data_IF_901355550060
#
_entry.id   IF_901355550060
#
_cell.length_a   1.000
_cell.length_b   1.000
_cell.length_c   1.000
_cell.angle_alpha   90.00
_cell.angle_beta   90.00
_cell.angle_gamma   90.00
#
_symmetry.space_group_name_H-M   'P 1'
#
loop_
_entity.id
_entity.type
_entity.pdbx_description
1 polymer ?
#
# COMPACT_ATOMS: atom_id res chain seq x y z
N UNK A 1 35.83 22.79 -51.04
CA UNK A 1 34.37 23.10 -50.76
C UNK A 1 33.72 21.68 -49.83
N UNK A 2 33.57 22.12 -48.61
CA UNK A 2 33.30 20.81 -47.84
C UNK A 2 31.61 20.89 -47.62
N UNK A 3 30.83 19.54 -48.57
CA UNK A 3 29.15 19.77 -48.02
C UNK A 3 29.07 19.25 -46.40
N UNK A 4 28.49 19.91 -45.59
CA UNK A 4 28.68 19.76 -44.24
C UNK A 4 26.72 19.46 -44.58
N UNK A 5 26.55 17.97 -43.92
CA UNK A 5 25.06 17.38 -44.27
C UNK A 5 24.70 16.95 -42.23
N UNK A 6 24.15 18.28 -42.67
CA UNK A 6 23.38 18.46 -40.83
C UNK A 6 22.25 17.26 -41.11
N UNK A 7 22.15 16.41 -40.65
CA UNK A 7 21.16 15.42 -40.55
C UNK A 7 19.67 16.11 -39.64
N UNK A 8 18.33 15.72 -39.60
CA UNK A 8 17.42 16.65 -39.51
C UNK A 8 16.91 16.25 -37.89
N UNK A 9 16.95 16.92 -37.00
CA UNK A 9 16.54 16.76 -35.94
C UNK A 9 15.26 15.70 -35.50
N UNK A 10 15.82 14.06 -34.90
CA UNK A 10 14.53 13.54 -34.55
C UNK A 10 13.29 14.19 -34.27
N UNK A 11 12.35 13.94 -34.77
CA UNK A 11 10.75 14.22 -34.33
C UNK A 11 10.64 13.45 -32.97
N UNK A 12 10.75 14.28 -31.97
CA UNK A 12 10.15 13.58 -30.16
C UNK A 12 8.35 13.18 -30.71
N UNK A 13 8.32 12.14 -30.72
CA UNK A 13 6.73 11.32 -30.57
C UNK A 13 6.48 11.87 -29.31
N UNK A 14 5.21 12.41 -29.95
CA UNK A 14 4.17 13.24 -28.50
C UNK A 14 3.83 11.15 -27.67
N UNK A 15 3.72 11.32 -26.90
CA UNK A 15 3.22 10.41 -26.39
C UNK A 15 1.89 10.28 -27.13
N UNK A 16 1.44 9.06 -27.87
CA UNK A 16 0.14 8.95 -28.36
C UNK A 16 -0.66 8.98 -27.00
N UNK A 17 -1.41 9.38 -26.41
CA UNK A 17 -2.56 9.78 -25.56
C UNK A 17 -2.56 11.16 -24.49
N UNK A 18 -1.89 11.58 -24.50
CA UNK A 18 -1.91 13.24 -24.02
C UNK A 18 -3.23 13.96 -24.44
N UNK A 19 -4.36 13.54 -23.79
CA UNK A 19 -5.63 14.58 -24.18
C UNK A 19 -6.78 13.94 -24.50
N UNK A 20 -7.13 12.94 -24.27
CA UNK A 20 -7.92 11.96 -24.13
C UNK A 20 -8.97 12.32 -23.27
N UNK A 21 -10.32 12.73 -23.30
CA UNK A 21 -10.99 12.99 -22.06
C UNK A 21 -11.72 11.57 -21.36
N UNK A 22 -11.24 10.97 -20.84
CA UNK A 22 -11.38 9.78 -19.89
C UNK A 22 -12.75 9.74 -19.36
N UNK A 23 -13.72 8.97 -20.51
CA UNK A 23 -15.24 8.64 -19.46
C UNK A 23 -15.13 7.91 -18.35
N UNK A 24 -15.01 8.45 -17.27
CA UNK A 24 -14.92 8.02 -16.12
C UNK A 24 -16.08 7.19 -15.59
N UNK A 25 -15.86 5.63 -15.06
CA UNK A 25 -17.06 4.05 -15.06
C UNK A 25 -16.64 4.34 -13.29
N UNK A 26 -17.57 3.50 -12.66
CA UNK A 26 -17.62 3.00 -11.24
C UNK A 26 -16.35 2.49 -11.02
N UNK A 27 -15.79 1.43 -11.75
CA UNK A 27 -14.77 0.92 -11.71
C UNK A 27 -13.68 2.10 -11.04
N UNK A 28 -13.54 3.14 -11.51
CA UNK A 28 -12.29 3.91 -11.16
C UNK A 28 -12.62 4.74 -9.96
N UNK A 29 -13.73 4.84 -9.75
CA UNK A 29 -14.01 5.31 -8.11
C UNK A 29 -13.99 4.22 -7.17
N UNK A 30 -14.22 2.75 -7.63
CA UNK A 30 -13.67 1.46 -6.24
C UNK A 30 -12.23 2.17 -6.49
N UNK A 31 -11.22 1.80 -7.89
CA UNK A 31 -9.97 1.93 -7.92
C UNK A 31 -9.52 3.22 -6.73
N UNK A 32 -10.10 4.20 -6.89
CA UNK A 32 -9.93 5.43 -5.79
C UNK A 32 -10.08 4.91 -4.43
N UNK A 33 -10.98 4.23 -4.10
CA UNK A 33 -11.65 4.30 -2.47
C UNK A 33 -10.51 3.14 -2.24
N UNK A 34 -9.89 2.04 -2.84
CA UNK A 34 -9.14 0.87 -2.63
C UNK A 34 -7.39 2.26 -2.70
N UNK A 35 -7.07 3.22 -3.24
CA UNK A 35 -5.87 3.52 -3.13
C UNK A 35 -5.81 4.41 -1.77
N UNK A 36 -6.83 5.13 -1.64
CA UNK A 36 -7.50 5.46 0.36
C UNK A 36 -7.00 4.56 1.46
N UNK A 37 -7.39 3.09 1.01
CA UNK A 37 -7.50 2.38 1.78
C UNK A 37 -6.17 1.72 1.86
N UNK A 38 -5.69 1.23 1.09
CA UNK A 38 -4.00 0.55 0.81
C UNK A 38 -3.16 1.58 0.02
N UNK A 39 -2.93 3.18 0.51
CA UNK A 39 -2.29 4.13 -0.09
C UNK A 39 -1.66 3.95 -1.03
N UNK A 40 -0.69 3.01 -0.84
CA UNK A 40 -0.13 2.74 -2.69
C UNK A 40 0.03 1.60 -3.11
N UNK A 41 -0.83 1.59 -4.31
CA UNK A 41 -1.01 0.30 -4.75
C UNK A 41 -0.38 -0.05 -5.83
N UNK A 42 0.47 -1.03 -6.31
CA UNK A 42 0.93 -1.35 -7.92
C UNK A 42 -0.03 -2.12 -8.74
N UNK A 43 0.32 -1.59 -9.72
CA UNK A 43 -0.62 -2.15 -11.08
C UNK A 43 -1.14 -4.04 -10.76
N UNK A 44 -0.18 -4.62 -10.91
CA UNK A 44 -0.94 -5.79 -10.33
C UNK A 44 -2.08 -5.88 -8.91
N UNK A 45 -1.56 -5.06 -7.92
CA UNK A 45 -2.11 -4.89 -6.87
C UNK A 45 -3.72 -4.17 -6.91
N UNK A 46 -3.94 -3.33 -7.71
CA UNK A 46 -4.89 -2.59 -8.69
C UNK A 46 -6.11 -3.78 -9.51
N UNK A 47 -5.67 -4.36 -10.21
CA UNK A 47 -5.93 -5.51 -11.06
C UNK A 47 -6.61 -6.63 -10.17
N UNK A 48 -5.40 -6.96 -9.42
CA UNK A 48 -6.32 -8.50 -8.00
C UNK A 48 -7.70 -7.62 -7.49
N UNK A 49 -7.55 -6.51 -6.85
CA UNK A 49 -8.96 -5.65 -6.68
C UNK A 49 -10.12 -5.64 -7.98
N UNK A 50 -9.78 -5.37 -8.79
CA UNK A 50 -10.88 -4.49 -9.62
C UNK A 50 -11.16 -5.34 -10.93
N UNK A 51 -10.10 -6.01 -11.49
CA UNK A 51 -10.53 -6.67 -12.41
C UNK A 51 -10.16 -8.37 -12.30
N UNK A 52 -11.90 -9.16 -11.80
CA UNK A 52 -11.46 -10.42 -12.05
C UNK A 52 -10.89 -11.39 -12.89
N UNK A 53 -10.75 -11.33 -13.91
CA UNK A 53 -9.79 -11.77 -14.64
C UNK A 53 -8.67 -12.09 -14.21
N UNK A 54 -8.17 -11.19 -13.66
CA UNK A 54 -6.59 -11.33 -13.37
C UNK A 54 -6.13 -12.98 -12.43
N UNK A 55 -7.31 -13.78 -12.12
CA UNK A 55 -6.85 -15.09 -11.34
C UNK A 55 -6.18 -16.19 -12.58
N UNK A 56 -6.82 -16.05 -13.55
CA UNK A 56 -7.08 -16.84 -14.55
C UNK A 56 -5.54 -16.65 -15.24
N UNK A 57 -5.38 -15.29 -15.74
CA UNK A 57 -4.03 -14.98 -15.90
C UNK A 57 -3.15 -15.17 -15.00
N UNK A 58 -3.38 -14.92 -13.78
CA UNK A 58 -2.30 -15.46 -12.94
C UNK A 58 -1.91 -17.19 -12.65
N UNK A 59 -2.96 -17.98 -12.78
CA UNK A 59 -2.96 -19.25 -13.18
C UNK A 59 -2.17 -19.63 -14.33
N UNK A 60 -2.21 -19.18 -15.26
CA UNK A 60 -1.66 -19.45 -16.29
C UNK A 60 -0.29 -19.03 -16.40
N UNK A 61 -0.13 -17.94 -15.98
CA UNK A 61 1.52 -17.49 -15.56
C UNK A 61 2.17 -18.31 -14.26
N UNK A 62 1.68 -19.13 -13.75
CA UNK A 62 2.58 -19.68 -12.32
C UNK A 62 2.60 -21.49 -13.19
N UNK A 63 1.78 -21.88 -13.97
CA UNK A 63 2.16 -23.07 -14.80
C UNK A 63 3.11 -22.91 -16.19
N UNK A 64 2.71 -21.46 -16.33
CA UNK A 64 4.28 -21.09 -17.08
C UNK A 64 5.46 -20.97 -16.62
N UNK A 65 5.48 -20.43 -15.32
CA UNK A 65 6.42 -20.35 -14.16
C UNK A 65 7.66 -21.64 -13.98
N UNK A 66 6.77 -23.05 -13.93
CA UNK A 66 7.10 -24.15 -13.70
C UNK A 66 8.02 -24.26 -14.99
N UNK A 67 8.32 -24.15 -15.79
CA UNK A 67 8.88 -23.96 -17.17
C UNK A 67 10.47 -23.26 -17.20
N UNK A 68 9.68 -21.85 -17.02
CA UNK A 68 10.38 -21.12 -16.96
C UNK A 68 10.61 -19.95 -16.01
N UNK A 69 11.22 -20.29 -14.83
CA UNK A 69 11.41 -19.30 -13.73
C UNK A 69 11.67 -17.99 -13.75
N UNK A 70 11.88 -17.16 -15.11
CA UNK A 70 12.36 -16.18 -15.20
C UNK A 70 11.12 -15.41 -16.40
N UNK A 71 10.19 -16.20 -16.15
CA UNK A 71 8.89 -15.01 -16.66
C UNK A 71 7.95 -14.38 -15.68
N UNK A 72 8.10 -12.98 -16.15
CA UNK A 72 6.99 -12.04 -15.11
C UNK A 72 5.90 -12.18 -15.43
N UNK A 73 4.79 -12.16 -14.46
CA UNK A 73 3.61 -11.70 -14.12
C UNK A 73 3.34 -9.79 -14.74
N UNK A 74 2.71 -10.31 -15.99
CA UNK A 74 2.08 -8.64 -16.49
C UNK A 74 0.83 -7.94 -16.34
N UNK A 75 0.62 -7.28 -15.55
CA UNK A 75 -1.23 -6.81 -15.72
C UNK A 75 -1.60 -6.76 -16.81
N UNK A 76 -2.94 -6.40 -17.31
CA UNK A 76 -3.49 -5.95 -18.18
C UNK A 76 -3.04 -4.78 -19.25
N UNK A 77 -3.28 -5.07 -20.31
CA UNK A 77 -2.59 -3.68 -20.91
C UNK A 77 -3.14 -2.48 -20.73
N UNK A 78 -4.98 -2.40 -20.83
CA UNK A 78 -5.70 -1.79 -21.10
C UNK A 78 -5.99 -0.72 -19.18
N UNK A 79 -5.30 -2.13 -18.40
CA UNK A 79 -4.80 -1.18 -16.80
C UNK A 79 -4.01 0.19 -17.10
N UNK A 80 -2.95 -0.35 -17.74
CA UNK A 80 -1.95 0.92 -17.54
C UNK A 80 -2.44 2.24 -18.45
N UNK A 81 -3.39 1.46 -19.92
CA UNK A 81 -3.95 2.97 -20.33
C UNK A 81 -4.61 3.61 -19.73
N UNK A 82 -5.73 2.91 -18.89
CA UNK A 82 -6.50 3.55 -18.03
C UNK A 82 -5.93 4.44 -16.87
N UNK A 83 -4.84 3.93 -16.59
CA UNK A 83 -3.68 5.07 -15.28
C UNK A 83 -3.39 5.73 -16.05
N UNK A 84 -2.91 5.61 -16.93
CA UNK A 84 -2.10 7.02 -17.47
C UNK A 84 -3.30 7.86 -18.15
N UNK A 85 -4.76 7.30 -18.34
CA UNK A 85 -5.64 8.51 -18.90
C UNK A 85 -6.10 9.50 -17.27
N UNK A 86 -5.91 8.52 -15.98
CA UNK A 86 -6.57 9.05 -14.97
C UNK A 86 -5.62 9.98 -14.55
N UNK A 87 -4.06 10.26 -14.80
CA UNK A 87 -3.07 10.98 -13.93
C UNK A 87 -2.89 12.37 -15.19
N UNK A 88 -3.88 12.26 -16.17
CA UNK A 88 -3.65 13.58 -17.77
C UNK A 88 -4.12 14.80 -16.90
N UNK A 89 -3.42 15.43 -17.54
CA UNK A 89 -3.68 16.96 -17.27
C UNK A 89 -3.33 17.70 -16.11
N UNK A 90 -4.09 19.10 -15.74
CA UNK A 90 -3.49 19.44 -14.69
C UNK A 90 -3.82 19.23 -13.08
N UNK A 91 -5.09 18.79 -13.21
CA UNK A 91 -5.55 18.14 -11.69
C UNK A 91 -5.96 16.75 -12.05
N UNK A 92 -4.45 16.09 -11.91
CA UNK A 92 -4.64 14.25 -12.08
C UNK A 92 -5.34 13.72 -10.59
N UNK A 93 -6.32 12.80 -11.33
CA UNK A 93 -6.83 11.80 -10.20
C UNK A 93 -5.85 10.97 -9.00
N UNK A 94 -4.83 10.64 -9.91
CA UNK A 94 -3.63 9.79 -9.34
C UNK A 94 -2.52 10.33 -9.96
N UNK A 95 -1.77 10.05 -9.08
CA UNK A 95 -0.22 9.90 -9.29
C UNK A 95 0.51 8.61 -9.65
N UNK A 96 1.32 8.52 -10.34
CA UNK A 96 2.45 7.38 -10.35
C UNK A 96 3.78 7.72 -9.60
N UNK A 97 4.46 6.66 -8.99
CA UNK A 97 5.44 6.51 -8.46
C UNK A 97 6.69 5.96 -8.76
N UNK A 98 7.60 6.26 -9.37
CA UNK A 98 8.39 5.29 -10.19
C UNK A 98 9.14 4.46 -8.98
N UNK A 99 9.44 3.26 -8.79
CA UNK A 99 10.01 2.62 -8.38
C UNK A 99 11.65 2.53 -9.19
N UNK A 100 12.46 2.26 -7.93
CA UNK A 100 13.60 2.21 -8.66
C UNK A 100 13.93 0.43 -8.49
N UNK A 101 14.38 -0.11 -9.60
CA UNK A 101 14.76 -1.63 -9.28
C UNK A 101 15.51 -1.89 -8.37
N UNK A 102 14.84 -3.31 -7.22
CA UNK A 102 16.02 -3.88 -6.11
C UNK A 102 17.05 -4.99 -6.55
N UNK A 103 17.93 -4.48 -6.50
CA UNK A 103 18.73 -5.50 -6.38
C UNK A 103 19.07 -6.83 -6.04
N UNK A 104 18.12 -7.43 -6.32
CA UNK A 104 18.41 -9.12 -6.13
C UNK A 104 18.32 -9.86 -6.99
N UNK A 105 19.59 -10.73 -7.17
CA UNK A 105 19.98 -11.15 -8.22
C UNK A 105 20.02 -10.71 -9.50
N UNK A 106 20.62 -11.39 -10.35
CA UNK A 106 21.52 -11.00 -11.95
C UNK A 106 20.60 -10.24 -12.90
N UNK A 107 18.98 -10.46 -12.62
CA UNK A 107 18.55 -10.54 -13.67
C UNK A 107 17.71 -8.73 -12.98
N UNK A 108 17.91 -7.67 -13.58
CA UNK A 108 17.06 -6.59 -13.58
C UNK A 108 15.30 -6.31 -14.06
N UNK A 109 14.90 -6.90 -12.20
CA UNK A 109 13.86 -7.00 -12.33
C UNK A 109 13.14 -5.73 -11.78
N UNK A 110 12.74 -4.80 -13.08
CA UNK A 110 12.37 -3.37 -13.12
C UNK A 110 10.63 -3.58 -11.87
N UNK A 111 11.07 -3.14 -10.55
CA UNK A 111 9.74 -2.82 -9.90
C UNK A 111 8.60 -2.52 -9.90
N UNK A 112 7.47 -2.72 -10.25
CA UNK A 112 6.20 -2.57 -10.46
C UNK A 112 5.64 -1.29 -10.13
N UNK A 113 5.37 0.07 -10.97
CA UNK A 113 5.39 1.57 -10.05
C UNK A 113 4.03 1.24 -9.53
N UNK A 114 4.08 2.06 -8.10
CA UNK A 114 2.76 2.52 -7.45
C UNK A 114 2.55 3.70 -7.91
N UNK A 115 0.92 3.55 -6.75
CA UNK A 115 0.36 4.51 -7.54
C UNK A 115 -0.74 5.40 -6.65
N UNK A 116 -0.87 6.33 -6.10
CA UNK A 116 -1.36 7.00 -5.20
C UNK A 116 -2.63 7.64 -5.30
N UNK A 117 -4.03 7.57 -4.35
CA UNK A 117 -5.23 8.86 -4.92
C UNK A 117 -4.88 10.02 -4.78
N UNK A 118 -4.77 11.26 -5.59
CA UNK A 118 -5.03 12.64 -5.28
C UNK A 118 -5.62 13.24 -4.61
N UNK A 119 -5.93 14.12 -4.67
CA UNK A 119 -7.09 15.61 -3.69
C UNK A 119 -7.90 15.66 -5.06
N UNK A 120 -7.41 15.66 -6.15
CA UNK A 120 -9.26 15.95 -7.48
C UNK A 120 -9.85 14.52 -7.30
N UNK A 121 -8.79 13.50 -7.31
CA UNK A 121 -9.69 11.90 -6.90
C UNK A 121 -10.59 11.94 -5.26
N UNK A 122 -10.24 12.23 -4.70
CA UNK A 122 -10.70 12.20 -3.57
C UNK A 122 -11.61 13.38 -3.10
N UNK A 123 -12.06 14.57 -3.86
CA UNK A 123 -12.72 15.11 -4.12
C UNK A 123 -13.94 14.73 -5.34
N UNK A 124 -13.54 14.09 -5.87
CA UNK A 124 -14.39 13.33 -6.85
C UNK A 124 -15.29 12.21 -6.39
N UNK A 125 -14.12 11.22 -5.55
CA UNK A 125 -15.23 10.50 -4.74
C UNK A 125 -16.29 10.90 -3.26
N UNK A 126 -15.69 11.92 -2.89
CA UNK A 126 -16.63 12.86 -1.81
C UNK A 126 -18.44 12.95 -2.80
N UNK A 127 -17.84 13.63 -3.99
CA UNK A 127 -19.09 14.37 -4.62
C UNK A 127 -19.71 13.50 -5.64
N UNK A 128 -19.17 11.93 -5.81
CA UNK A 128 -19.90 10.85 -6.12
C UNK A 128 -20.67 9.67 -5.36
N UNK A 129 -19.81 9.98 -4.15
CA UNK A 129 -20.12 8.74 -3.00
C UNK A 129 -20.91 9.10 -1.58
N UNK A 130 -20.69 10.34 -1.48
CA UNK A 130 -20.76 11.17 -0.09
C UNK A 130 -19.76 10.85 0.76
N UNK A 131 -18.91 10.47 0.49
CA UNK A 131 -17.23 10.51 1.12
C UNK A 131 -17.16 12.35 2.29
N UNK A 132 -16.99 12.04 3.23
CA UNK A 132 -15.89 13.20 3.48
C UNK A 132 -14.54 13.41 3.26
N UNK A 133 -14.29 13.97 3.04
CA UNK A 133 -12.21 14.48 2.52
C UNK A 133 -11.24 14.04 3.90
N UNK A 134 -12.02 14.17 4.77
CA UNK A 134 -11.32 13.43 5.99
C UNK A 134 -10.98 12.23 6.55
N UNK A 135 -12.19 11.75 5.53
CA UNK A 135 -12.22 9.93 5.53
C UNK A 135 -11.38 9.69 4.62
N UNK A 136 -10.77 10.59 3.82
CA UNK A 136 -9.88 9.64 2.38
C UNK A 136 -8.41 9.85 2.87
N UNK A 137 -7.83 9.15 2.70
CA UNK A 137 -6.76 9.04 1.98
C UNK A 137 -5.96 9.49 1.18
N UNK A 138 -5.32 10.40 1.14
CA UNK A 138 -4.65 11.16 -0.45
C UNK A 138 -3.35 11.74 0.07
N UNK A 139 -2.52 11.85 -1.35
CA UNK A 139 -1.41 12.63 -1.10
C UNK A 139 -0.59 12.97 -2.67
N UNK A 140 -0.26 14.29 -2.62
CA UNK A 140 0.64 14.82 -3.44
C UNK A 140 2.02 14.12 -2.89
N UNK A 141 2.59 13.62 -3.63
CA UNK A 141 3.82 13.62 -3.69
C UNK A 141 5.34 13.62 -3.68
N UNK A 142 4.85 15.36 -4.29
CA UNK A 142 5.77 16.06 -4.51
C UNK A 142 6.01 17.18 -3.63
N UNK A 143 5.01 17.34 -2.59
CA UNK A 143 4.97 17.34 -1.26
C UNK A 143 5.94 16.74 -0.06
N UNK A 144 6.28 15.67 -0.20
CA UNK A 144 6.62 15.05 0.68
C UNK A 144 8.56 14.40 0.14
N UNK A 145 9.16 14.32 1.14
CA UNK A 145 10.15 12.81 1.33
C UNK A 145 9.40 11.41 1.26
N UNK A 146 9.63 11.00 0.25
CA UNK A 146 9.00 9.69 0.38
C UNK A 146 9.94 8.76 0.95
N UNK A 147 10.74 9.14 2.43
CA UNK A 147 11.13 7.95 3.31
C UNK A 147 10.24 6.81 3.56
N UNK A 148 10.52 5.38 3.46
CA UNK A 148 10.11 4.59 3.75
C UNK A 148 8.70 4.10 2.65
N UNK A 149 9.26 4.63 1.35
CA UNK A 149 7.70 4.35 0.60
C UNK A 149 7.71 3.10 -0.19
N UNK A 150 8.53 2.15 -0.22
CA UNK A 150 8.90 1.07 -0.57
C UNK A 150 7.64 -0.15 0.47
N UNK A 151 8.45 0.40 2.50
CA UNK A 151 7.54 -0.21 3.17
C UNK A 151 6.11 -0.16 2.91
N UNK A 152 5.77 0.97 2.71
CA UNK A 152 4.26 1.45 2.42
C UNK A 152 3.92 0.90 1.08
N UNK A 153 4.45 0.42 0.25
CA UNK A 153 3.83 -0.05 -0.96
C UNK A 153 3.75 -1.86 -1.09
N UNK A 154 4.62 -2.40 -0.15
CA UNK A 154 4.05 -3.53 0.83
C UNK A 154 3.18 -3.65 1.22
N UNK A 155 2.76 -2.68 2.33
CA UNK A 155 1.98 -3.26 2.78
C UNK A 155 0.36 -2.80 2.31
N UNK A 156 0.41 -1.69 1.01
CA UNK A 156 -0.56 -1.80 0.34
C UNK A 156 -0.79 -3.64 -0.74
N UNK A 157 0.52 -3.74 -1.22
CA UNK A 157 -0.03 -5.13 -1.59
C UNK A 157 -0.36 -5.87 -1.15
N UNK A 158 0.30 -6.27 0.36
CA UNK A 158 -0.45 -6.84 0.93
C UNK A 158 -1.81 -7.44 1.73
N UNK A 159 -2.62 -5.58 1.47
CA UNK A 159 -3.71 -5.55 1.65
C UNK A 159 -4.40 -5.75 0.23
N UNK A 160 -4.12 -5.28 -0.80
CA UNK A 160 -4.64 -5.97 -2.27
C UNK A 160 -4.72 -7.54 -1.84
N UNK A 161 -3.94 -8.47 -1.53
CA UNK A 161 -3.45 -9.88 -1.96
C UNK A 161 -4.25 -10.35 -0.54
N UNK A 162 -4.58 -9.76 0.55
CA UNK A 162 -5.48 -10.38 1.16
C UNK A 162 -6.72 -9.81 1.29
N UNK A 163 -7.31 -9.16 1.25
CA UNK A 163 -8.72 -8.72 1.09
C UNK A 163 -8.89 -9.40 -0.90
N UNK A 164 -8.10 -9.71 -1.59
CA UNK A 164 -8.59 -10.71 -2.33
C UNK A 164 -8.89 -11.81 -2.90
N UNK A 165 -7.86 -12.60 -1.51
CA UNK A 165 -7.69 -14.06 -0.85
C UNK A 165 -9.11 -14.50 -0.25
N UNK A 166 -9.46 -13.34 0.21
CA UNK A 166 -10.50 -13.30 1.47
C UNK A 166 -11.77 -13.36 0.60
N UNK A 167 -11.69 -12.49 -0.22
CA UNK A 167 -13.13 -12.44 -1.19
C UNK A 167 -13.30 -13.66 -2.45
N UNK A 168 -11.98 -14.40 -2.54
CA UNK A 168 -11.93 -15.84 -3.11
C UNK A 168 -12.93 -16.89 -2.35
N UNK A 169 -12.35 -16.98 -0.96
CA UNK A 169 -13.13 -17.62 -0.09
C UNK A 169 -14.31 -17.55 0.56
N UNK A 170 -14.83 -16.45 0.02
CA UNK A 170 -16.16 -15.70 0.14
C UNK A 170 -16.66 -15.03 1.63
N UNK A 171 -15.35 -14.81 1.97
CA UNK A 171 -15.53 -13.35 3.20
C UNK A 171 -14.78 -12.47 3.08
N UNK A 172 -15.69 -11.67 3.96
CA UNK A 172 -14.86 -10.04 3.68
C UNK A 172 -13.72 -9.18 4.55
N UNK A 173 -12.84 -8.85 4.02
CA UNK A 173 -12.19 -7.90 5.17
C UNK A 173 -12.54 -6.87 5.65
N UNK A 174 -12.90 -6.89 6.73
CA UNK A 174 -13.21 -6.16 7.51
C UNK A 174 -12.50 -5.14 8.37
N UNK A 175 -12.92 -3.91 8.64
CA UNK A 175 -12.06 -3.04 9.58
C UNK A 175 -10.55 -3.30 9.71
N UNK A 176 -10.40 -3.07 8.00
CA UNK A 176 -8.57 -3.10 7.11
C UNK A 176 -8.29 -1.40 7.98
N UNK A 177 -7.48 -1.05 8.49
CA UNK A 177 -6.35 0.10 9.14
C UNK A 177 -5.11 -0.22 9.01
N UNK A 178 -4.49 0.73 7.56
CA UNK A 178 -3.22 0.91 7.67
C UNK A 178 -2.50 1.89 8.29
N UNK A 179 -1.44 1.68 8.37
CA UNK A 179 0.01 2.35 9.51
C UNK A 179 -0.41 3.73 9.37
N UNK A 180 -0.87 4.20 8.18
CA UNK A 180 -0.69 5.79 7.53
C UNK A 180 -2.55 6.37 8.15
N UNK A 181 -3.87 5.19 8.52
CA UNK A 181 -4.88 5.56 9.39
C UNK A 181 -4.54 5.35 11.05
N UNK A 182 -3.88 4.28 11.41
CA UNK A 182 -3.16 4.38 12.61
C UNK A 182 -2.79 5.42 13.13
N UNK A 183 -1.84 5.90 12.31
CA UNK A 183 -0.40 6.94 12.67
C UNK A 183 -1.14 8.42 12.64
N UNK A 184 -2.24 8.51 12.10
CA UNK A 184 -3.57 9.73 11.73
C UNK A 184 -3.33 10.91 13.37
N UNK A 185 -3.18 12.24 12.77
CA UNK A 185 -3.40 12.69 14.26
C UNK A 185 -5.34 12.50 15.07
N UNK A 186 -4.72 12.59 16.28
CA UNK A 186 -7.05 12.40 16.85
C UNK A 186 -7.25 14.17 15.72
N UNK A 187 -8.62 13.65 16.29
CA UNK A 187 -9.55 14.83 15.42
C UNK A 187 -9.37 15.95 16.27
N UNK A 188 -9.24 16.04 17.88
CA UNK A 188 -9.00 17.04 18.05
C UNK A 188 -7.27 17.50 17.86
N UNK A 189 -6.24 17.38 17.64
CA UNK A 189 -4.85 18.06 16.79
C UNK A 189 -4.27 17.44 18.04
N UNK A 190 -4.67 16.95 19.37
CA UNK A 190 -3.44 16.50 20.57
C UNK A 190 -2.46 15.84 20.77
N UNK A 191 -2.51 15.09 19.58
CA UNK A 191 -1.56 13.68 19.13
C UNK A 191 -1.49 12.62 17.99
N UNK A 192 -0.59 11.79 18.56
CA UNK A 192 -0.74 10.73 17.64
C UNK A 192 -2.03 9.69 18.11
N UNK A 193 -2.94 9.08 16.95
CA UNK A 193 -4.17 8.58 17.58
C UNK A 193 -3.56 7.14 17.51
N UNK A 194 -2.22 6.57 18.27
CA UNK A 194 -1.83 5.42 18.30
C UNK A 194 -1.81 4.84 20.35
N UNK A 195 -1.97 3.97 20.14
CA UNK A 195 -1.80 3.75 21.95
C UNK A 195 -0.01 4.00 21.95
N UNK A 196 -0.09 3.79 23.27
CA UNK A 196 1.12 3.67 24.15
C UNK A 196 1.44 2.84 25.05
N UNK A 197 1.88 2.06 25.74
CA UNK A 197 1.88 1.05 26.84
C UNK A 197 3.09 0.97 27.50
N UNK A 198 3.31 1.02 28.79
CA UNK A 198 4.40 0.37 29.78
C UNK A 198 4.63 -0.53 29.79
N UNK A 199 5.89 -1.39 29.07
CA UNK A 199 6.65 -2.09 28.51
C UNK A 199 7.48 -2.32 29.79
N UNK A 200 7.39 -3.71 30.35
CA UNK A 200 9.25 -4.08 31.39
C UNK A 200 9.74 -4.80 31.05
N UNK A 201 11.16 -5.43 31.36
CA UNK A 201 11.73 -6.00 30.44
C UNK A 201 13.62 -6.17 31.18
N UNK A 202 13.34 -7.45 31.57
CA UNK A 202 15.41 -7.69 31.61
C UNK A 202 15.77 -7.55 30.78
N UNK A 203 17.05 -6.66 30.83
CA UNK A 203 18.00 -6.32 30.09
C UNK A 203 19.51 -6.97 29.61
N UNK A 204 20.42 -6.88 28.53
CA UNK A 204 21.22 -8.20 28.69
C UNK A 204 21.81 -7.52 29.85
N UNK A 205 21.78 -6.62 30.15
CA UNK A 205 22.93 -6.17 31.16
C UNK A 205 22.06 -6.82 32.86
N UNK A 206 21.16 -7.36 32.98
CA UNK A 206 20.34 -8.12 33.93
C UNK A 206 19.79 -7.08 35.05
N UNK A 207 19.73 -5.49 34.22
CA UNK A 207 18.90 -4.63 34.60
C UNK A 207 17.24 -4.42 34.18
N UNK A 208 16.02 -4.49 35.50
CA UNK A 208 15.33 -3.99 34.97
C UNK A 208 15.34 -3.04 34.10
N UNK A 209 14.38 -3.05 33.19
CA UNK A 209 14.49 -1.83 32.11
C UNK A 209 12.62 -1.67 31.76
N UNK A 210 12.53 -0.43 31.49
CA UNK A 210 11.09 0.07 31.37
C UNK A 210 10.94 1.35 30.72
N UNK A 211 10.08 1.02 29.66
CA UNK A 211 9.59 1.85 28.84
C UNK A 211 8.37 2.25 28.01
N UNK A 212 7.75 3.00 28.18
CA UNK A 212 6.41 3.67 27.44
C UNK A 212 6.66 3.29 25.73
N UNK A 213 5.81 1.83 25.09
CA UNK A 213 6.38 2.10 23.60
C UNK A 213 5.05 1.74 22.61
N UNK A 214 5.13 2.40 21.66
CA UNK A 214 3.78 2.84 20.63
C UNK A 214 3.88 1.40 20.31
N UNK A 215 2.09 1.26 20.16
CA UNK A 215 1.55 -0.01 19.45
C UNK A 215 1.12 0.38 18.15
N UNK A 216 2.11 0.19 17.24
CA UNK A 216 1.58 0.83 16.07
C UNK A 216 1.89 -0.65 14.92
N UNK A 217 1.11 -1.42 14.38
CA UNK A 217 0.91 -2.60 13.60
C UNK A 217 1.07 -1.57 12.24
N UNK A 218 1.88 -2.42 11.13
CA UNK A 218 2.29 -2.08 9.84
C UNK A 218 0.22 -1.87 9.15
N UNK A 219 -0.62 -3.15 9.33
CA UNK A 219 -1.84 -2.44 9.03
C UNK A 219 -2.60 -3.93 10.64
N UNK A 220 -4.10 -3.82 10.51
CA UNK A 220 -5.29 -4.30 11.47
C UNK A 220 -6.47 -4.37 10.95
N UNK A 221 -7.13 -5.47 11.05
CA UNK A 221 -7.78 -6.10 10.75
C UNK A 221 -8.55 -6.95 11.18
N UNK A 222 -10.43 -7.38 10.93
CA UNK A 222 -10.79 -8.25 11.91
C UNK A 222 -11.71 -9.38 10.71
N UNK A 223 -11.36 -10.34 11.07
CA UNK A 223 -11.87 -12.35 10.39
C UNK A 223 -12.43 -12.41 11.16
N UNK A 224 -13.21 -13.67 11.24
CA UNK A 224 -14.35 -14.44 11.90
C UNK A 224 -14.25 -13.42 13.21
N UNK A 225 -14.25 -12.85 13.77
CA UNK A 225 -15.00 -11.86 14.60
C UNK A 225 -13.90 -11.81 15.46
N UNK A 226 -12.15 -11.82 15.08
CA UNK A 226 -10.77 -11.89 15.59
C UNK A 226 -10.30 -10.81 15.11
N UNK A 227 -9.45 -10.25 15.92
CA UNK A 227 -8.59 -8.82 15.93
C UNK A 227 -7.12 -9.47 15.33
N UNK A 228 -6.61 -8.91 13.72
CA UNK A 228 -5.30 -9.09 13.74
C UNK A 228 -4.54 -7.93 13.35
N UNK A 229 -3.32 -8.46 13.77
CA UNK A 229 -2.57 -7.25 13.24
C UNK A 229 -1.17 -7.85 12.33
N UNK A 230 -0.97 -7.01 11.39
CA UNK A 230 0.56 -7.44 10.47
C UNK A 230 1.66 -6.73 10.35
N UNK A 231 2.85 -7.11 10.65
CA UNK A 231 4.21 -6.30 10.31
C UNK A 231 4.41 -7.23 9.34
N UNK A 232 4.97 -5.88 7.99
CA UNK A 232 6.12 -6.35 6.67
C UNK A 232 6.86 -6.40 7.31
N UNK A 233 8.09 -7.43 7.58
CA UNK A 233 9.00 -7.42 7.75
C UNK A 233 10.23 -7.60 5.86
N UNK A 234 10.93 -6.16 5.97
CA UNK A 234 12.06 -6.27 4.62
C UNK A 234 13.30 -6.59 4.73
N UNK A 235 13.40 -7.25 5.82
CA UNK A 235 14.70 -7.54 6.07
C UNK A 235 15.93 -6.73 6.58
N UNK A 236 15.41 -5.35 7.06
CA UNK A 236 16.22 -3.97 7.10
C UNK A 236 16.03 -3.99 8.43
N UNK A 237 15.06 -4.31 9.00
CA UNK A 237 15.04 -3.99 10.73
C UNK A 237 15.66 -4.74 11.48
N UNK A 238 16.68 -4.17 12.52
CA UNK A 238 17.40 -4.28 13.29
C UNK A 238 16.28 -5.56 14.54
N UNK A 239 17.56 -6.71 14.87
CA UNK A 239 16.26 -6.89 16.33
C UNK A 239 15.65 -6.36 17.51
N UNK A 240 16.39 -5.36 17.28
CA UNK A 240 15.99 -4.87 18.85
C UNK A 240 15.11 -3.78 18.65
N UNK A 241 14.55 -3.40 17.96
CA UNK A 241 13.69 -3.10 17.38
C UNK A 241 12.35 -3.88 16.69
N UNK A 242 12.70 -4.84 16.54
CA UNK A 242 11.50 -5.93 16.79
C UNK A 242 11.53 -6.37 17.98
N UNK A 243 12.60 -6.28 18.75
CA UNK A 243 12.09 -6.83 19.91
C UNK A 243 11.62 -5.96 20.99
N UNK A 244 11.24 -4.80 20.53
CA UNK A 244 10.38 -3.69 21.34
C UNK A 244 9.19 -3.77 20.91
N UNK A 245 8.56 -4.09 19.26
CA UNK A 245 7.54 -3.81 19.15
C UNK A 245 7.12 -5.86 19.59
N UNK A 246 7.31 -6.36 19.62
CA UNK A 246 6.96 -7.86 20.68
C UNK A 246 6.55 -7.58 21.89
N UNK A 247 7.53 -6.85 22.63
CA UNK A 247 7.75 -6.07 24.03
C UNK A 247 6.27 -5.56 24.21
N UNK A 248 5.74 -4.37 23.28
CA UNK A 248 4.95 -3.49 23.40
C UNK A 248 3.15 -4.10 22.67
N UNK A 249 3.65 -5.42 22.05
CA UNK A 249 2.30 -5.74 22.08
C UNK A 249 2.15 -7.19 23.16
N UNK A 250 3.52 -7.55 23.68
CA UNK A 250 3.20 -8.56 25.29
C UNK A 250 2.15 -7.44 26.03
N UNK A 251 2.52 -6.41 26.33
CA UNK A 251 2.09 -5.38 27.01
C UNK A 251 0.38 -5.14 26.90
N UNK A 252 0.37 -4.81 25.56
CA UNK A 252 -0.62 -4.30 25.14
C UNK A 252 -1.84 -5.47 25.07
N UNK A 253 -1.46 -6.75 24.97
CA UNK A 253 -2.54 -7.78 25.48
C UNK A 253 -2.95 -7.82 26.77
N UNK A 254 -2.50 -7.33 27.94
CA UNK A 254 -3.03 -6.95 28.84
C UNK A 254 -3.60 -5.57 29.87
N UNK A 255 -3.50 -5.28 28.19
CA UNK A 255 -3.99 -3.36 28.76
C UNK A 255 -5.40 -3.19 28.28
N UNK A 256 -6.32 -2.20 29.22
CA UNK A 256 -7.55 -2.08 28.42
C UNK A 256 -7.19 -1.48 27.84
N UNK A 257 -6.19 -0.50 26.84
CA UNK A 257 -6.55 0.05 25.79
C UNK A 257 -6.79 -0.63 24.44
N UNK A 258 -6.30 -2.24 24.65
CA UNK A 258 -6.79 -2.72 23.87
C UNK A 258 -8.42 -2.93 23.33
N UNK A 259 -9.44 -3.43 24.34
CA UNK A 259 -10.62 -3.16 24.87
C UNK A 259 -10.93 -1.62 24.20
N UNK A 260 -10.69 -0.85 24.61
CA UNK A 260 -11.23 0.31 24.72
C UNK A 260 -10.87 1.26 23.44
N UNK A 261 -10.30 0.40 22.35
CA UNK A 261 -9.67 1.03 20.92
C UNK A 261 -10.33 -0.21 19.90
N UNK A 262 -10.31 -1.05 20.07
CA UNK A 262 -10.60 -2.69 18.88
C UNK A 262 -11.87 -2.85 19.35
N UNK A 263 -12.62 -2.55 20.87
CA UNK A 263 -13.79 -3.57 21.30
C UNK A 263 -13.71 -5.54 21.09
N UNK A 264 -11.77 -5.83 21.90
CA UNK A 264 -11.80 -6.90 21.79
C UNK A 264 -10.68 -6.87 22.82
N UNK A 265 -10.65 -8.29 23.74
CA UNK A 265 -9.53 -8.55 24.18
C UNK A 265 -8.19 -9.70 23.86
N UNK A 266 -7.86 -9.93 22.97
CA UNK A 266 -7.33 -10.27 22.24
C UNK A 266 -7.15 -10.07 20.76
N UNK A 267 -5.51 -10.42 20.24
CA UNK A 267 -5.21 -10.12 18.88
C UNK A 267 -4.41 -11.37 18.95
N UNK A 268 -4.20 -11.74 17.12
CA UNK A 268 -2.79 -12.18 16.35
C UNK A 268 -2.06 -10.93 15.68
N UNK A 269 -0.70 -11.23 16.08
CA UNK A 269 -0.33 -10.88 15.13
C UNK A 269 0.68 -12.05 13.76
N UNK A 270 0.85 -10.87 12.93
CA UNK A 270 0.84 -11.48 11.85
C UNK A 270 2.12 -11.40 11.07
N UNK A 271 3.51 -12.01 10.62
CA UNK A 271 4.20 -11.52 10.18
C UNK A 271 4.75 -11.91 8.98
N UNK A 272 4.71 -11.10 7.76
CA UNK A 272 5.34 -11.16 6.44
C UNK A 272 6.81 -10.82 6.52
N UNK A 273 7.58 -11.93 6.32
CA UNK A 273 8.67 -11.54 6.24
C UNK A 273 8.81 -12.50 4.13
N UNK A 274 10.11 -11.78 3.67
CA UNK A 274 10.54 -12.04 2.24
C UNK A 274 10.55 -13.31 2.06
#
# INVERSE_FOLDING_TARGET
>A
MTIDEQLPPAKRRQPRGVGRTIRLQERDLDVFRSLSEGRYLTVPAIEWLHWPTWRDRYKVYLEQRKIDPAITFFPAPDIYSRLVSLRAGEAPLVYRLIRTAERASVIYARLSDAYVLAEDGAGLLCARRGYELDELWYEDPRKRSIKNFEHSVAIGTFYAALRCALEFAGQQLVDWRGDHLLASRDRAGTGPSYDRVAATWVGKDGRLKEADLPVLPDGTWTMGGRRYFVEIDRGTTNLDSWAEKVRAYEAYRSSTQLQARYGTDGFTVLIVAP
#
